data_IF_867255576417
#
_entry.id   IF_867255576417
#
_cell.length_a   1.000
_cell.length_b   1.000
_cell.length_c   1.000
_cell.angle_alpha   90.00
_cell.angle_beta   90.00
_cell.angle_gamma   90.00
#
_symmetry.space_group_name_H-M   'P 1'
#
loop_
_entity.id
_entity.type
_entity.pdbx_description
1 polymer ?
#
# COMPACT_ATOMS: atom_id res chain seq x y z
N UNK A 1 -12.93 10.32 -28.58
CA UNK A 1 -12.09 11.38 -27.76
C UNK A 1 -12.22 11.56 -26.53
N UNK A 2 -11.32 10.60 -26.28
CA UNK A 2 -11.18 10.62 -24.40
C UNK A 2 -10.98 11.69 -23.82
N UNK A 3 -12.19 11.91 -22.83
CA UNK A 3 -12.54 12.43 -21.96
C UNK A 3 -11.39 12.37 -20.48
N UNK A 4 -10.33 13.14 -20.13
CA UNK A 4 -9.02 13.53 -19.40
C UNK A 4 -10.23 13.67 -18.46
N UNK A 5 -10.48 12.86 -17.67
CA UNK A 5 -10.77 12.72 -15.88
C UNK A 5 -9.88 13.99 -15.09
N UNK A 6 -9.91 15.26 -14.99
CA UNK A 6 -9.04 16.13 -14.17
C UNK A 6 -9.17 15.78 -12.51
N UNK A 7 -8.44 14.62 -12.21
CA UNK A 7 -8.69 14.56 -10.72
C UNK A 7 -8.38 15.53 -9.81
N UNK A 8 -9.34 15.80 -9.02
CA UNK A 8 -8.70 16.62 -7.56
C UNK A 8 -7.21 15.40 -7.26
N UNK A 9 -6.41 15.71 -7.05
CA UNK A 9 -5.44 15.01 -6.43
C UNK A 9 -4.86 15.36 -4.71
N UNK A 10 -6.18 14.40 -4.45
CA UNK A 10 -6.10 13.76 -2.78
C UNK A 10 -4.61 13.23 -2.33
N UNK A 11 -4.56 14.09 -1.28
CA UNK A 11 -3.15 13.05 0.04
C UNK A 11 -3.08 11.74 -0.66
N UNK A 12 -4.21 10.92 -0.78
CA UNK A 12 -4.01 9.59 -0.68
C UNK A 12 -3.28 9.37 -2.65
N UNK A 13 -4.09 9.94 -3.09
CA UNK A 13 -3.26 9.90 -4.70
C UNK A 13 -2.22 10.07 -4.72
N UNK A 14 -1.80 11.34 -4.50
CA UNK A 14 0.00 11.68 -3.96
C UNK A 14 0.35 10.80 -3.86
N UNK A 15 0.10 10.20 -2.41
CA UNK A 15 1.28 9.25 -1.88
C UNK A 15 1.01 8.02 -2.63
N UNK A 16 0.28 7.45 -3.45
CA UNK A 16 -0.21 6.43 -3.97
C UNK A 16 0.57 6.44 -5.33
N UNK A 17 1.00 7.84 -6.02
CA UNK A 17 1.54 7.68 -6.86
C UNK A 17 3.29 7.76 -6.55
N UNK A 18 3.45 8.26 -5.17
CA UNK A 18 5.11 8.31 -4.73
C UNK A 18 5.19 6.74 -4.91
N UNK A 19 4.54 6.05 -3.89
CA UNK A 19 5.04 4.82 -3.69
C UNK A 19 5.03 3.94 -4.96
N UNK A 20 4.24 4.32 -6.14
CA UNK A 20 4.14 3.37 -7.10
C UNK A 20 5.36 3.75 -8.08
N UNK A 21 5.98 5.10 -7.73
CA UNK A 21 7.37 5.67 -8.05
C UNK A 21 8.58 5.26 -7.53
N UNK A 22 8.14 4.61 -6.23
CA UNK A 22 9.89 4.05 -5.51
C UNK A 22 9.63 3.11 -6.10
N UNK A 23 10.96 2.99 -6.72
CA UNK A 23 12.04 1.58 -6.36
C UNK A 23 13.03 0.89 -5.21
N UNK A 24 12.67 -0.19 -4.18
CA UNK A 24 13.63 -0.52 -3.44
C UNK A 24 15.20 -0.15 -4.28
N UNK A 25 15.99 0.59 -3.88
CA UNK A 25 17.45 0.25 -4.18
C UNK A 25 18.64 -0.86 -4.01
N UNK A 26 17.48 -1.93 -3.88
CA UNK A 26 18.33 -3.39 -3.36
C UNK A 26 17.12 -4.55 -3.27
N UNK A 27 17.39 -5.81 -3.27
CA UNK A 27 17.06 -6.74 -2.57
C UNK A 27 16.99 -6.63 -1.32
N UNK A 28 16.35 -6.09 -0.28
CA UNK A 28 16.20 -6.51 0.96
C UNK A 28 16.05 -7.63 1.86
N UNK A 29 16.48 -8.02 2.98
CA UNK A 29 16.75 -9.86 3.31
C UNK A 29 15.11 -9.19 4.23
N UNK A 30 14.85 -8.32 4.89
CA UNK A 30 13.75 -7.65 5.96
C UNK A 30 13.00 -6.78 5.82
N UNK A 31 11.61 -7.14 5.93
CA UNK A 31 10.56 -5.58 5.63
C UNK A 31 11.11 -4.41 6.30
N UNK A 32 11.51 -4.42 7.40
CA UNK A 32 12.18 -3.33 7.98
C UNK A 32 13.21 -2.65 7.27
N UNK A 33 13.90 -3.06 6.59
CA UNK A 33 14.64 -2.60 5.46
C UNK A 33 14.27 -2.04 4.48
N UNK A 34 13.05 -2.38 3.65
CA UNK A 34 11.86 -2.36 2.79
C UNK A 34 11.24 -0.80 3.11
N UNK A 35 11.07 -0.99 4.81
CA UNK A 35 10.55 0.26 4.71
C UNK A 35 11.09 1.51 5.34
N UNK A 36 12.12 1.15 5.63
CA UNK A 36 13.01 2.57 6.09
C UNK A 36 13.49 3.16 4.68
N UNK A 37 13.94 2.76 3.41
CA UNK A 37 14.18 2.72 2.42
C UNK A 37 13.05 3.65 1.89
N UNK A 38 11.88 3.05 1.71
CA UNK A 38 10.69 3.52 1.39
C UNK A 38 10.19 4.95 1.98
N UNK A 39 10.86 5.27 3.48
CA UNK A 39 10.47 6.44 4.14
C UNK A 39 11.20 7.73 4.00
N UNK A 40 12.63 6.91 3.80
CA UNK A 40 13.87 7.92 3.45
C UNK A 40 12.91 8.56 2.22
N UNK A 41 12.64 7.55 1.36
CA UNK A 41 11.72 8.60 -0.26
C UNK A 41 11.03 9.41 -0.07
N UNK A 42 9.60 8.52 0.27
CA UNK A 42 8.79 9.35 0.93
C UNK A 42 8.92 10.95 1.71
N UNK A 43 9.47 11.10 2.68
CA UNK A 43 10.16 12.12 3.31
C UNK A 43 10.87 12.73 2.28
N UNK A 44 11.83 12.78 1.24
CA UNK A 44 12.46 13.36 0.34
C UNK A 44 11.18 13.79 -0.51
N UNK A 45 10.63 12.90 -1.07
CA UNK A 45 9.71 12.89 -2.43
C UNK A 45 8.01 14.29 -1.93
N UNK A 46 7.93 13.95 -0.88
CA UNK A 46 6.47 14.64 -0.20
C UNK A 46 7.33 15.93 0.42
N UNK A 47 8.28 16.02 0.96
CA UNK A 47 8.95 17.37 1.41
C UNK A 47 9.72 18.28 1.29
N UNK A 48 10.95 17.61 0.06
CA UNK A 48 11.42 18.46 -0.67
C UNK A 48 10.85 19.77 -0.92
N UNK A 49 11.65 20.91 -0.68
CA UNK A 49 11.19 22.17 -1.25
C UNK A 49 10.35 22.70 -3.03
N UNK A 50 9.06 23.05 -2.97
CA UNK A 50 8.66 23.08 -3.63
C UNK A 50 8.30 21.81 -4.73
N UNK A 51 7.26 20.85 -4.88
CA UNK A 51 7.04 20.58 -5.70
C UNK A 51 6.96 20.95 -7.04
N UNK A 52 8.08 21.17 -7.80
CA UNK A 52 8.52 21.70 -9.30
C UNK A 52 7.87 21.27 -9.90
N UNK A 53 6.48 20.10 -10.03
CA UNK A 53 5.79 19.31 -11.23
C UNK A 53 4.25 19.59 -10.39
N UNK A 54 3.88 20.55 -9.43
CA UNK A 54 2.70 20.91 -9.12
C UNK A 54 2.46 22.29 -9.48
N UNK A 55 3.78 23.51 -9.75
CA UNK A 55 3.54 24.40 -10.06
C UNK A 55 2.82 25.13 -11.46
N UNK A 56 2.57 24.38 -12.19
CA UNK A 56 1.87 24.60 -13.39
C UNK A 56 0.14 24.71 -13.53
N UNK A 57 -0.40 24.37 -12.80
CA UNK A 57 -1.74 24.31 -12.55
C UNK A 57 -2.59 24.70 -11.36
N UNK A 58 -2.96 26.20 -11.06
CA UNK A 58 -4.30 26.89 -10.68
C UNK A 58 -4.38 26.02 -9.19
N UNK A 59 -3.73 27.43 -8.19
CA UNK A 59 -4.42 27.91 -7.53
C UNK A 59 -5.21 27.31 -6.36
N UNK A 60 -4.31 26.10 -5.60
CA UNK A 60 -5.41 25.46 -4.54
C UNK A 60 -3.56 25.72 -3.46
N UNK A 61 -3.36 26.43 -2.35
CA UNK A 61 -2.73 25.91 -1.29
C UNK A 61 -2.79 25.01 -0.71
N UNK A 62 -2.01 23.61 -0.91
CA UNK A 62 -1.84 22.76 0.03
C UNK A 62 0.11 22.89 -0.27
N UNK A 63 0.34 23.51 0.08
CA UNK A 63 2.13 23.65 0.34
C UNK A 63 2.09 23.29 1.52
N UNK A 64 2.07 22.42 2.69
CA UNK A 64 2.76 22.02 3.81
C UNK A 64 3.08 20.77 3.82
N UNK A 65 4.55 20.66 5.14
CA UNK A 65 5.34 19.82 4.78
C UNK A 65 4.27 18.40 5.28
N UNK A 66 4.26 17.51 5.06
CA UNK A 66 3.43 16.29 5.96
C UNK A 66 4.23 15.62 6.76
N UNK A 67 3.51 15.01 7.69
CA UNK A 67 4.02 14.85 9.02
C UNK A 67 4.00 12.82 8.87
N UNK A 68 5.15 12.32 8.39
CA UNK A 68 5.73 10.83 7.87
C UNK A 68 5.87 10.60 9.19
N UNK A 69 5.36 9.90 10.10
CA UNK A 69 5.94 8.83 10.98
C UNK A 69 6.07 7.01 10.61
N UNK A 70 7.22 6.45 11.55
CA UNK A 70 7.59 5.86 11.74
C UNK A 70 6.03 4.82 12.87
N UNK A 71 5.98 2.96 12.41
CA UNK A 71 5.01 2.82 13.36
C UNK A 71 4.24 3.68 13.78
N UNK A 72 3.26 4.29 13.29
CA UNK A 72 2.10 4.82 13.44
C UNK A 72 0.83 4.18 13.92
N UNK A 73 0.05 5.69 14.44
CA UNK A 73 -1.05 5.54 14.83
C UNK A 73 -1.41 4.06 15.94
N UNK A 74 -2.29 4.03 16.63
CA UNK A 74 -2.82 3.42 17.64
C UNK A 74 -2.39 1.29 16.84
N UNK A 75 -2.74 1.16 15.91
CA UNK A 75 -2.40 -0.03 15.45
C UNK A 75 -0.82 -0.64 14.59
N UNK A 76 0.07 0.83 14.93
CA UNK A 76 1.28 0.47 14.15
C UNK A 76 1.79 0.33 12.86
N UNK A 77 0.91 1.57 11.35
CA UNK A 77 1.11 0.40 11.07
C UNK A 77 2.58 0.75 10.51
N UNK A 78 3.82 0.35 9.01
CA UNK A 78 4.32 0.43 8.94
C UNK A 78 5.23 1.91 8.94
N UNK A 79 4.22 3.05 8.19
CA UNK A 79 4.31 3.97 7.98
C UNK A 79 3.38 5.29 7.94
N UNK A 80 2.94 5.62 8.43
CA UNK A 80 1.87 6.91 8.58
C UNK A 80 1.98 8.01 8.14
N UNK A 81 0.97 9.13 7.33
CA UNK A 81 1.13 9.44 6.96
C UNK A 81 0.10 11.25 7.32
N UNK A 82 0.64 11.85 7.68
CA UNK A 82 -0.77 13.19 8.15
C UNK A 82 -2.10 12.25 8.95
N UNK A 83 -1.94 11.14 9.69
CA UNK A 83 -2.52 10.41 10.07
C UNK A 83 -3.64 10.16 9.10
N UNK A 84 -4.03 9.84 7.99
CA UNK A 84 -4.83 9.55 7.08
C UNK A 84 -4.71 8.70 6.36
N UNK A 85 -3.26 8.85 5.89
CA UNK A 85 -2.56 7.20 4.87
C UNK A 85 -1.99 6.50 5.67
N UNK A 86 -2.41 4.94 6.16
CA UNK A 86 -1.38 3.94 6.64
C UNK A 86 -0.56 3.23 5.23
N UNK A 87 0.39 2.92 5.48
CA UNK A 87 1.11 2.18 4.68
C UNK A 87 1.65 0.94 5.16
N UNK A 88 1.38 0.13 4.96
CA UNK A 88 1.86 -1.59 5.14
C UNK A 88 2.74 -2.18 4.46
N UNK A 89 4.31 -2.57 4.60
CA UNK A 89 4.97 -3.30 3.58
C UNK A 89 4.38 -5.37 4.35
N UNK A 90 4.89 -5.58 3.01
CA UNK A 90 4.67 -6.83 2.91
C UNK A 90 5.75 -7.57 2.15
N UNK A 91 6.25 -8.14 2.75
CA UNK A 91 7.80 -8.81 2.04
C UNK A 91 7.48 -10.80 2.12
N UNK A 92 7.64 -11.07 1.30
CA UNK A 92 7.66 -12.72 0.90
C UNK A 92 5.88 -13.11 0.98
N UNK A 93 4.99 -12.34 0.50
CA UNK A 93 3.87 -13.24 0.37
C UNK A 93 3.21 -14.62 -0.33
N UNK A 94 3.40 -15.75 0.66
CA UNK A 94 3.00 -16.95 0.21
C UNK A 94 2.07 -17.60 0.50
N UNK A 95 1.99 -17.46 1.91
CA UNK A 95 0.72 -18.54 3.04
C UNK A 95 -0.07 -18.08 3.57
N UNK A 96 -1.21 -18.64 3.53
CA UNK A 96 -2.01 -18.21 4.30
C UNK A 96 -2.68 -17.53 5.05
N UNK A 97 -1.10 -18.02 6.57
CA UNK A 97 -1.48 -17.44 7.76
C UNK A 97 -0.87 -15.85 7.64
N UNK A 98 -0.19 -15.70 6.76
CA UNK A 98 0.38 -14.47 6.00
C UNK A 98 -0.34 -13.84 5.31
N UNK A 99 -1.25 -13.80 5.05
CA UNK A 99 -2.45 -13.23 4.13
C UNK A 99 -3.94 -12.80 5.18
N UNK A 100 -3.70 -13.97 6.15
CA UNK A 100 -4.89 -13.61 6.98
C UNK A 100 -4.58 -12.66 8.05
N UNK A 101 -3.19 -12.79 8.41
CA UNK A 101 -2.84 -11.75 9.65
C UNK A 101 -2.92 -10.17 9.05
N UNK A 102 -2.24 -10.09 7.43
CA UNK A 102 -2.48 -8.68 6.72
C UNK A 102 -3.76 -8.19 6.65
N UNK A 103 -4.59 -9.16 6.12
CA UNK A 103 -6.23 -8.59 6.15
C UNK A 103 -6.29 -8.16 7.75
N UNK A 104 -6.35 -8.68 8.50
CA UNK A 104 -6.40 -8.21 10.07
C UNK A 104 -5.91 -6.99 10.64
N UNK A 105 -4.90 -6.85 9.72
CA UNK A 105 -3.94 -5.41 10.35
C UNK A 105 -4.48 -4.91 9.42
N UNK A 106 -5.07 -4.65 8.17
CA UNK A 106 -5.91 -3.84 7.38
C UNK A 106 -7.46 -3.14 8.17
N UNK A 107 -8.06 -4.33 8.58
CA UNK A 107 -9.09 -4.11 9.50
C UNK A 107 -8.98 -2.79 10.73
N UNK A 108 -7.30 -3.46 11.20
CA UNK A 108 -6.93 -2.49 12.47
C UNK A 108 -7.27 -1.19 11.94
N UNK A 109 -5.90 -0.94 10.49
CA UNK A 109 -5.63 0.51 10.03
C UNK A 109 -6.79 1.33 9.59
N UNK A 110 -7.50 0.92 9.16
CA UNK A 110 -8.73 1.45 8.76
C UNK A 110 -10.17 2.23 9.98
N UNK A 111 -9.75 1.99 11.16
CA UNK A 111 -10.18 2.16 12.34
C UNK A 111 -9.53 3.84 12.31
N UNK A 112 -8.34 3.95 12.50
CA UNK A 112 -7.31 5.13 12.29
C UNK A 112 -6.92 5.93 11.36
N UNK A 113 -7.03 5.22 9.88
CA UNK A 113 -7.03 5.74 8.61
C UNK A 113 -8.06 6.29 7.62
N UNK A 114 -7.87 6.89 6.78
CA UNK A 114 -8.70 6.80 5.98
C UNK A 114 -8.36 6.14 4.39
N UNK A 115 -7.14 6.12 4.02
CA UNK A 115 -6.66 4.96 3.16
C UNK A 115 -5.84 3.89 4.05
N UNK A 116 -5.32 3.09 3.32
CA UNK A 116 -4.54 1.84 3.11
C UNK A 116 -3.72 1.55 2.18
N UNK A 117 -2.82 1.37 2.04
CA UNK A 117 -1.70 1.12 1.19
C UNK A 117 -0.79 0.13 1.21
N UNK A 118 -1.20 -1.03 0.45
CA UNK A 118 0.10 -2.40 0.79
C UNK A 118 0.44 -2.26 -0.08
N UNK A 119 2.23 -2.68 0.40
CA UNK A 119 3.41 -2.54 -0.53
C UNK A 119 3.74 -4.08 -0.27
N UNK A 120 3.43 -5.00 -1.71
CA UNK A 120 4.44 -6.03 -1.40
C UNK A 120 5.66 -5.91 -1.81
N UNK A 121 6.58 -6.14 -1.46
CA UNK A 121 8.22 -6.60 -1.73
C UNK A 121 9.23 -7.92 -1.70
N UNK A 122 9.83 -8.47 -2.26
CA UNK A 122 10.63 -9.31 -2.63
C UNK A 122 10.10 -10.31 -3.81
N UNK A 123 9.43 -11.62 -3.15
CA UNK A 123 9.07 -12.69 -3.79
C UNK A 123 7.43 -12.73 -3.63
N UNK A 124 6.62 -12.88 -3.93
CA UNK A 124 5.17 -13.17 -3.74
C UNK A 124 4.53 -14.18 -4.66
N UNK A 125 3.97 -15.15 -4.45
CA UNK A 125 2.69 -16.27 -4.51
C UNK A 125 1.67 -15.01 -5.86
N UNK A 126 0.96 -15.78 -7.08
CA UNK A 126 -0.15 -15.20 -7.49
C UNK A 126 -1.18 -15.58 -6.91
N UNK A 127 -1.49 -17.00 -6.39
CA UNK A 127 -2.62 -17.29 -5.52
C UNK A 127 -2.70 -16.34 -4.31
N UNK A 128 -1.46 -16.05 -3.99
CA UNK A 128 -1.56 -15.53 -2.56
C UNK A 128 -1.75 -14.25 -2.50
N UNK A 129 -1.61 -13.42 -3.41
CA UNK A 129 -2.02 -11.96 -4.25
C UNK A 129 -3.64 -12.13 -4.33
N UNK A 130 -3.85 -13.30 -5.18
CA UNK A 130 -5.09 -13.55 -5.52
C UNK A 130 -6.47 -13.47 -4.32
N UNK A 131 -6.16 -14.39 -3.55
CA UNK A 131 -7.17 -14.63 -2.15
C UNK A 131 -6.59 -13.13 -1.63
N UNK A 132 -5.29 -12.87 -1.26
CA UNK A 132 -5.84 -11.55 -0.55
C UNK A 132 -6.58 -10.36 -1.04
N UNK A 133 -6.83 -10.31 -3.20
CA UNK A 133 -7.48 -9.15 -3.58
C UNK A 133 -8.80 -9.63 -3.51
N UNK A 134 -9.28 -11.03 -2.96
CA UNK A 134 -10.17 -11.46 -3.08
C UNK A 134 -10.93 -11.13 -1.28
N UNK A 135 -10.31 -11.01 -0.42
CA UNK A 135 -10.39 -10.98 1.03
C UNK A 135 -10.94 -8.90 1.29
N UNK A 136 -9.90 -8.52 0.93
CA UNK A 136 -9.83 -7.07 0.74
C UNK A 136 -11.20 -6.78 0.14
N UNK A 137 -11.64 -6.88 -0.73
CA UNK A 137 -12.85 -6.69 -1.66
C UNK A 137 -13.69 -6.96 -1.00
N UNK A 138 -14.10 -8.14 -0.51
CA UNK A 138 -14.99 -8.58 0.97
C UNK A 138 -15.39 -7.79 1.91
N UNK A 139 -14.08 -7.64 2.78
CA UNK A 139 -14.13 -6.11 3.53
C UNK A 139 -14.39 -5.11 3.43
N UNK A 140 -13.94 -4.57 2.25
CA UNK A 140 -14.53 -3.20 1.69
C UNK A 140 -16.09 -2.75 1.66
N UNK A 141 -16.87 -3.89 0.58
CA UNK A 141 -17.94 -4.10 0.78
C UNK A 141 -18.59 -4.30 2.13
N UNK A 142 -18.15 -4.61 3.15
CA UNK A 142 -18.64 -4.54 4.47
C UNK A 142 -18.59 -3.21 5.14
N UNK A 143 -17.82 -2.52 4.62
CA UNK A 143 -17.21 -1.10 5.16
C UNK A 143 -18.19 -0.01 4.36
N UNK A 144 -19.12 -0.67 3.37
CA UNK A 144 -19.96 0.05 2.46
C UNK A 144 -21.14 0.38 3.60
N UNK A 145 -21.12 1.61 4.05
CA UNK A 145 -22.41 1.88 5.02
C UNK A 145 -23.00 3.34 4.71
N UNK A 146 -23.88 3.24 4.29
CA UNK A 146 -24.23 4.98 3.55
C UNK A 146 -23.26 6.27 4.38
N UNK A 147 -23.29 5.67 5.50
CA UNK A 147 -22.90 6.77 6.13
C UNK A 147 -21.47 6.85 7.12
N UNK A 148 -20.93 5.86 6.77
CA UNK A 148 -19.19 5.98 6.54
C UNK A 148 -18.43 6.56 5.78
N UNK A 149 -17.37 7.30 6.65
CA UNK A 149 -16.47 7.73 5.55
C UNK A 149 -15.55 6.63 4.37
N UNK A 150 -15.49 7.37 3.43
CA UNK A 150 -15.35 6.44 2.30
C UNK A 150 -13.48 5.96 2.63
N UNK A 151 -14.00 4.74 3.33
CA UNK A 151 -11.80 4.05 3.32
C UNK A 151 -11.71 3.37 2.17
N UNK A 152 -10.42 3.24 1.77
CA UNK A 152 -10.06 2.72 0.55
C UNK A 152 -9.04 1.87 0.89
N UNK A 153 -8.72 1.07 0.21
CA UNK A 153 -7.72 -0.22 0.26
C UNK A 153 -6.99 -0.55 -1.32
N UNK A 154 -5.44 0.14 -1.20
CA UNK A 154 -4.98 -0.22 -2.68
C UNK A 154 -3.51 -1.13 -2.40
N UNK A 155 -3.52 -2.06 -3.43
CA UNK A 155 -2.07 -2.65 -3.34
C UNK A 155 -1.45 -2.78 -4.40
N UNK A 156 -0.08 -1.99 -3.83
CA UNK A 156 1.30 -1.84 -4.61
C UNK A 156 2.56 -2.59 -4.98
N UNK A 157 2.70 -3.25 -6.24
CA UNK A 157 3.34 -4.57 -6.58
C UNK A 157 5.04 -4.42 -6.78
N UNK A 158 5.77 -4.51 -5.86
CA UNK A 158 7.16 -4.10 -5.91
C UNK A 158 7.96 -5.63 -5.91
N UNK A 159 7.31 -6.87 -6.49
CA UNK A 159 7.96 -7.90 -5.90
C UNK A 159 7.36 -8.45 -7.40
N UNK A 160 8.84 -9.86 -7.43
CA UNK A 160 8.68 -10.73 -8.55
C UNK A 160 6.89 -11.51 -8.66
N UNK A 161 6.13 -11.35 -9.27
CA UNK A 161 4.80 -13.00 -8.98
C UNK A 161 5.33 -13.63 -9.60
N UNK A 162 5.54 -14.86 -8.80
CA UNK A 162 5.73 -16.33 -9.32
C UNK A 162 4.36 -16.90 -9.30
N UNK A 163 4.60 -18.35 -10.08
CA UNK A 163 3.35 -18.94 -10.74
C UNK A 163 3.59 -20.09 -9.89
N UNK A 164 2.52 -20.58 -9.07
CA UNK A 164 2.32 -21.53 -8.46
C UNK A 164 2.68 -22.55 -9.15
N UNK A 165 3.67 -23.43 -8.27
CA UNK A 165 5.07 -24.40 -8.84
C UNK A 165 3.95 -25.82 -8.31
N UNK A 166 3.21 -26.50 -9.30
CA UNK A 166 2.30 -27.93 -9.10
C UNK A 166 3.42 -28.71 -8.36
N UNK A 167 2.88 -29.35 -6.82
CA UNK A 167 3.57 -30.14 -6.13
C UNK A 167 3.50 -31.11 -7.35
N UNK A 168 5.07 -31.61 -7.46
CA UNK A 168 5.49 -32.54 -7.86
C UNK A 168 5.28 -33.77 -7.07
N UNK A 169 4.57 -34.68 -6.86
CA UNK A 169 3.79 -36.23 -6.41
C UNK A 169 3.34 -36.52 -5.70
N UNK A 170 2.20 -37.25 -7.18
CA UNK A 170 1.03 -37.61 -7.44
C UNK A 170 1.75 -39.32 -7.49
N UNK A 171 2.05 -39.82 -6.21
CA UNK A 171 2.54 -41.42 -6.50
C UNK A 171 1.09 -42.04 -6.61
N UNK A 172 0.88 -42.46 -7.91
CA UNK A 172 -0.79 -43.37 -7.49
C UNK A 172 -0.30 -44.79 -7.01
N UNK A 173 -0.72 -44.90 -5.81
CA UNK A 173 -0.23 -46.15 -5.34
C UNK A 173 -1.69 -47.43 -6.18
N UNK A 174 -1.07 -48.37 -7.10
CA UNK A 174 -2.29 -48.98 -7.67
C UNK A 174 -2.96 -50.21 -6.49
#
# INVERSE_FOLDING_TARGET
MQGVLLRVDNLFDTVLQTVADWNPKEKYSTEREYRDDLLDFLQKNLNSESNTFSSAIWGLEHSGYHCIKKEAGRSLADIGIDDEVGIELKRNLKRKGQINRLVGQVVDYLSGYSCVIIVLCGDAEQEAVSILKYNLKKILKSFSSPFDEQKFVTIVIKCKIQKTRKPKNVIAIQ
#
